data_IF_631640951586
#
_entry.id   IF_631640951586
#
_cell.length_a   1.000
_cell.length_b   1.000
_cell.length_c   1.000
_cell.angle_alpha   90.00
_cell.angle_beta   90.00
_cell.angle_gamma   90.00
#
_symmetry.space_group_name_H-M   'P 1'
#
loop_
_entity.id
_entity.type
_entity.pdbx_description
1 polymer ?
#
# COMPACT_ATOMS: atom_id res chain seq x y z
N UNK A 1 9.39 -20.86 13.59
CA UNK A 1 10.39 -20.31 13.96
C UNK A 1 11.17 -19.26 13.50
N UNK A 2 11.22 -18.30 12.79
CA UNK A 2 11.95 -17.32 12.28
C UNK A 2 13.68 -17.42 12.56
N UNK A 3 14.21 -17.42 11.50
CA UNK A 3 15.40 -17.46 11.29
C UNK A 3 16.10 -16.53 10.66
N UNK A 4 17.56 -15.94 11.48
CA UNK A 4 18.35 -14.79 11.04
C UNK A 4 19.02 -15.29 9.36
N UNK A 5 18.38 -15.09 7.92
CA UNK A 5 19.29 -15.08 6.62
C UNK A 5 20.24 -14.83 6.88
N UNK A 6 21.35 -15.45 6.27
CA UNK A 6 22.68 -14.71 6.03
C UNK A 6 22.54 -13.79 5.24
N UNK A 7 23.52 -12.86 5.75
CA UNK A 7 24.21 -11.57 5.19
C UNK A 7 24.51 -11.51 3.50
N UNK A 8 23.48 -11.75 2.63
CA UNK A 8 23.80 -11.14 0.67
C UNK A 8 23.77 -9.79 1.11
N UNK A 9 24.03 -9.45 -0.07
CA UNK A 9 24.08 -8.27 -0.31
C UNK A 9 22.78 -7.82 -0.16
N UNK A 10 21.98 -6.86 0.71
CA UNK A 10 21.02 -6.44 0.94
C UNK A 10 21.08 -4.97 0.29
N UNK A 11 20.42 -5.50 -0.99
CA UNK A 11 19.83 -4.22 -1.47
C UNK A 11 18.79 -3.17 -1.01
N UNK A 12 19.48 -1.61 -0.97
CA UNK A 12 19.09 -0.81 0.03
C UNK A 12 17.64 -0.11 -0.72
N UNK A 13 16.84 -0.20 0.24
CA UNK A 13 15.40 0.33 -0.30
C UNK A 13 15.44 1.51 0.38
N UNK A 14 14.69 2.59 0.22
CA UNK A 14 13.92 3.66 1.25
C UNK A 14 12.47 3.12 1.67
N UNK A 15 11.86 1.50 1.11
CA UNK A 15 10.78 1.36 1.70
C UNK A 15 11.45 -0.62 1.98
N UNK A 16 12.50 -0.90 2.82
CA UNK A 16 13.52 -1.51 3.59
C UNK A 16 12.60 -3.11 3.88
N UNK A 17 11.45 -2.86 4.38
CA UNK A 17 10.45 -3.95 4.65
C UNK A 17 9.01 -3.54 3.64
N UNK A 18 9.01 -4.79 3.12
CA UNK A 18 7.47 -4.40 1.59
C UNK A 18 6.72 -5.52 2.10
N UNK A 19 6.11 -5.31 3.43
CA UNK A 19 4.83 -5.98 4.18
C UNK A 19 4.00 -5.24 3.56
N UNK A 20 3.01 -5.81 2.55
CA UNK A 20 2.48 -4.95 2.32
C UNK A 20 1.24 -4.32 2.67
N UNK A 21 1.05 -4.80 4.52
CA UNK A 21 0.08 -4.55 5.25
C UNK A 21 0.57 -3.53 6.01
N UNK A 22 2.19 -2.99 6.37
CA UNK A 22 2.74 -2.14 6.96
C UNK A 22 4.21 -1.85 6.85
N UNK A 23 4.37 -0.82 5.71
CA UNK A 23 5.48 -0.33 5.24
C UNK A 23 6.57 0.41 6.30
N UNK A 24 7.52 -0.47 5.92
CA UNK A 24 8.78 0.29 6.66
C UNK A 24 9.03 1.63 5.78
N UNK A 25 9.69 2.45 6.36
CA UNK A 25 9.81 3.78 5.73
C UNK A 25 11.52 4.73 6.46
N UNK A 26 12.31 4.33 6.17
CA UNK A 26 13.71 4.79 6.22
C UNK A 26 13.41 6.45 6.06
N UNK A 27 14.62 6.94 7.04
CA UNK A 27 14.63 8.76 7.02
C UNK A 27 14.39 9.35 5.85
N UNK A 28 14.96 9.41 4.38
CA UNK A 28 14.14 9.95 3.58
C UNK A 28 12.92 9.66 2.81
N UNK A 29 12.44 8.79 3.24
CA UNK A 29 11.25 8.46 2.48
C UNK A 29 9.94 9.40 3.84
N UNK A 30 10.59 9.39 4.89
CA UNK A 30 9.83 9.92 5.84
C UNK A 30 10.15 11.63 5.59
N UNK A 31 11.21 12.24 5.31
CA UNK A 31 11.49 13.60 5.09
C UNK A 31 11.00 14.03 3.77
N UNK A 32 10.29 12.96 2.78
CA UNK A 32 9.73 13.04 1.80
C UNK A 32 8.46 13.16 1.35
N UNK A 33 7.51 12.19 2.55
CA UNK A 33 6.58 12.00 2.58
C UNK A 33 5.16 12.14 3.39
N UNK A 34 5.82 12.40 4.81
CA UNK A 34 5.67 12.51 6.15
C UNK A 34 4.58 13.56 5.92
N UNK A 35 4.43 14.57 5.21
CA UNK A 35 3.34 15.25 5.29
C UNK A 35 2.09 14.76 4.48
N UNK A 36 2.52 14.21 3.50
CA UNK A 36 1.63 13.32 2.24
C UNK A 36 1.06 12.22 3.51
N UNK A 37 1.64 11.73 4.47
CA UNK A 37 1.06 10.22 4.56
C UNK A 37 0.38 10.79 5.93
N UNK A 38 0.75 11.65 6.52
CA UNK A 38 0.03 12.10 8.27
C UNK A 38 -1.43 12.27 7.83
N UNK A 39 -2.18 12.69 6.95
CA UNK A 39 -3.92 12.43 7.34
C UNK A 39 -4.17 11.25 6.89
N UNK A 40 -3.57 10.18 6.67
CA UNK A 40 -4.09 8.51 6.10
C UNK A 40 -3.57 7.67 7.81
N UNK A 41 -2.59 8.22 8.43
CA UNK A 41 -1.81 7.34 9.60
C UNK A 41 -1.02 8.19 10.12
N UNK A 42 -0.27 6.93 10.99
CA UNK A 42 0.78 7.29 11.69
C UNK A 42 2.31 6.67 11.45
N UNK A 43 3.08 7.34 11.35
CA UNK A 43 4.69 7.00 11.73
C UNK A 43 5.14 7.11 12.72
N UNK A 44 5.57 5.43 13.17
CA UNK A 44 6.11 5.00 14.39
C UNK A 44 7.12 4.84 14.48
N UNK A 45 7.63 5.34 14.58
CA UNK A 45 9.40 5.03 15.65
C UNK A 45 9.82 3.72 15.73
N UNK A 46 10.61 2.91 15.11
CA UNK A 46 11.12 1.94 15.79
C UNK A 46 12.91 1.79 16.69
N UNK A 47 12.00 1.82 17.50
CA UNK A 47 13.29 1.99 19.01
C UNK A 47 14.82 1.17 18.16
N UNK A 48 15.80 2.34 18.61
CA UNK A 48 17.46 1.96 18.14
C UNK A 48 17.44 1.64 16.56
N UNK A 49 16.67 2.13 15.76
CA UNK A 49 16.47 2.18 14.14
C UNK A 49 16.05 3.35 13.37
N UNK A 50 16.61 3.96 12.36
CA UNK A 50 16.48 4.92 11.98
C UNK A 50 14.88 4.92 10.90
N UNK A 51 13.91 4.12 11.20
CA UNK A 51 13.22 3.65 10.65
C UNK A 51 11.82 4.06 11.32
N UNK A 52 10.93 4.16 10.33
CA UNK A 52 9.57 4.36 10.86
C UNK A 52 8.34 2.99 10.14
N UNK A 53 7.67 2.63 10.80
CA UNK A 53 6.16 2.10 10.24
C UNK A 53 5.49 3.06 10.07
N UNK A 54 4.88 2.71 8.95
CA UNK A 54 3.59 3.47 8.62
C UNK A 54 2.27 2.80 9.00
N UNK A 55 1.11 3.29 9.89
CA UNK A 55 0.19 2.49 10.55
C UNK A 55 -0.55 3.23 9.93
N UNK A 56 -1.23 2.92 8.27
CA UNK A 56 -2.11 3.56 7.89
C UNK A 56 -3.83 3.26 8.96
N UNK A 57 -4.43 4.35 9.54
CA UNK A 57 -5.41 4.26 10.10
C UNK A 57 -6.77 4.79 9.38
N UNK A 58 -6.25 5.10 7.95
CA UNK A 58 -7.55 5.27 7.15
C UNK A 58 -7.93 4.39 6.34
N UNK A 59 -9.25 3.62 6.84
CA UNK A 59 -10.20 2.29 6.33
C UNK A 59 -11.11 3.45 5.72
N UNK A 60 -11.18 2.34 4.44
CA UNK A 60 -12.49 2.22 3.46
C UNK A 60 -13.06 1.33 3.02
N UNK A 61 -14.24 1.08 3.34
CA UNK A 61 -15.20 0.12 2.80
C UNK A 61 -15.10 -0.33 1.39
N UNK A 62 -14.63 -0.08 0.51
CA UNK A 62 -14.34 0.37 -1.08
C UNK A 62 -14.24 -1.10 -1.98
N UNK A 63 -14.27 -2.14 -0.91
CA UNK A 63 -14.12 -3.73 -2.43
C UNK A 63 -15.67 -3.65 -2.68
N UNK A 64 -15.75 -3.91 -3.53
CA UNK A 64 -16.62 -4.67 -4.42
C UNK A 64 -16.72 -5.85 -5.43
N UNK A 65 -17.25 -6.56 -4.01
CA UNK A 65 -16.96 -8.05 -3.76
C UNK A 65 -17.64 -8.77 -4.94
N UNK A 66 -18.67 -8.30 -5.74
CA UNK A 66 -19.42 -8.70 -6.68
C UNK A 66 -18.60 -8.62 -7.58
N UNK A 67 -17.62 -7.43 -8.02
CA UNK A 67 -16.82 -7.53 -9.84
C UNK A 67 -15.55 -8.07 -9.13
N UNK A 68 -15.17 -8.00 -7.91
CA UNK A 68 -13.54 -8.78 -7.66
C UNK A 68 -13.55 -10.45 -7.72
N UNK A 69 -12.68 -10.81 -8.12
CA UNK A 69 -12.01 -12.56 -7.70
C UNK A 69 -11.56 -12.29 -6.53
N UNK A 70 -12.50 -13.24 -5.65
CA UNK A 70 -12.79 -13.42 -4.19
C UNK A 70 -12.49 -15.02 -4.13
N UNK A 71 -11.31 -15.07 -3.39
CA UNK A 71 -11.28 -16.87 -2.86
C UNK A 71 -11.93 -16.97 -1.08
N UNK A 72 -12.38 -17.41 -0.48
CA UNK A 72 -13.14 -17.53 0.69
C UNK A 72 -13.14 -19.02 1.29
N UNK A 73 -12.79 -18.81 2.35
CA UNK A 73 -12.79 -19.91 3.39
C UNK A 73 -14.32 -20.80 3.49
N UNK A 74 -14.55 -21.87 3.67
CA UNK A 74 -15.64 -22.55 4.07
C UNK A 74 -17.11 -21.81 4.80
N UNK A 75 -16.08 -20.96 5.24
CA UNK A 75 -17.03 -20.30 6.42
C UNK A 75 -17.27 -18.49 5.80
N UNK A 76 -17.13 -18.73 4.54
CA UNK A 76 -17.43 -17.44 3.72
C UNK A 76 -16.22 -16.13 3.97
N UNK A 77 -15.67 -15.70 5.26
CA UNK A 77 -14.22 -15.30 4.95
C UNK A 77 -13.78 -15.28 3.95
N UNK A 78 -13.09 -13.86 3.90
CA UNK A 78 -12.18 -13.72 2.49
C UNK A 78 -10.97 -14.24 2.78
N UNK A 79 -10.26 -15.63 2.06
CA UNK A 79 -9.05 -16.26 2.53
C UNK A 79 -7.78 -15.40 1.15
N UNK A 80 -8.59 -14.82 0.39
CA UNK A 80 -7.83 -14.04 -0.73
C UNK A 80 -8.33 -13.05 -1.67
N UNK A 81 -7.89 -12.38 -2.40
CA UNK A 81 -8.52 -11.52 -3.61
C UNK A 81 -7.41 -11.47 -4.35
N UNK A 82 -7.91 -11.93 -5.76
CA UNK A 82 -7.18 -12.52 -6.71
C UNK A 82 -7.22 -11.60 -7.38
N UNK A 83 -8.25 -10.70 -8.17
CA UNK A 83 -8.62 -9.54 -8.57
C UNK A 83 -9.38 -8.16 -7.52
N UNK A 84 -8.99 -6.72 -7.45
CA UNK A 84 -9.89 -6.28 -7.05
C UNK A 84 -10.34 -5.41 -7.76
N UNK A 85 -11.83 -5.41 -7.18
CA UNK A 85 -12.58 -4.29 -7.74
C UNK A 85 -12.79 -3.25 -7.01
N UNK A 86 -12.63 -2.13 -7.09
CA UNK A 86 -13.32 -0.66 -6.23
C UNK A 86 -14.46 -0.07 -6.52
N UNK A 87 -15.17 0.20 -5.43
CA UNK A 87 -15.78 1.52 -5.52
C UNK A 87 -15.32 2.72 -5.96
N UNK A 88 -15.72 3.74 -6.83
CA UNK A 88 -14.31 4.91 -7.26
C UNK A 88 -15.43 5.69 -6.07
N UNK A 89 -16.25 5.62 -5.97
CA UNK A 89 -17.37 6.81 -5.04
C UNK A 89 -16.62 6.78 -3.74
N UNK A 90 -16.73 5.59 -3.10
CA UNK A 90 -16.40 5.36 -1.81
C UNK A 90 -14.80 6.13 -1.35
N UNK A 91 -13.67 5.37 -2.36
CA UNK A 91 -12.45 6.44 -1.96
C UNK A 91 -12.53 7.62 -2.30
N UNK A 92 -13.53 8.23 -3.18
CA UNK A 92 -13.49 9.67 -3.24
C UNK A 92 -11.69 10.31 -3.34
N UNK A 93 -10.85 11.01 -3.08
CA UNK A 93 -9.90 11.85 -3.36
C UNK A 93 -8.81 11.04 -2.08
N UNK A 94 -9.06 10.13 -1.42
CA UNK A 94 -8.25 9.10 -0.73
C UNK A 94 -6.71 9.20 -1.32
N UNK A 95 -5.47 9.64 -0.83
CA UNK A 95 -4.10 9.41 -1.54
C UNK A 95 -4.00 7.80 -1.02
N UNK A 96 -4.67 7.57 -0.04
CA UNK A 96 -3.61 6.00 0.88
C UNK A 96 -4.90 5.85 1.47
N UNK A 97 -4.91 4.22 1.66
CA UNK A 97 -6.10 4.03 2.48
C UNK A 97 -5.91 2.11 2.68
N UNK A 98 -6.88 1.53 4.03
CA UNK A 98 -6.74 0.37 3.75
C UNK A 98 -8.00 -0.26 3.77
N UNK A 99 -8.77 -1.41 3.52
CA UNK A 99 -10.01 -2.70 3.38
C UNK A 99 -10.36 -2.94 4.91
N UNK A 100 -11.33 -2.46 5.46
CA UNK A 100 -12.07 -2.68 6.36
C UNK A 100 -11.84 -4.60 6.79
N UNK A 101 -10.46 -5.04 6.26
CA UNK A 101 -10.20 -6.66 6.87
C UNK A 101 -8.46 -7.02 7.63
N UNK A 102 -8.12 -8.17 7.83
CA UNK A 102 -6.98 -8.29 8.52
C UNK A 102 -5.97 -8.43 7.40
N UNK A 103 -5.20 -7.65 8.17
CA UNK A 103 -3.87 -7.69 6.61
C UNK A 103 -4.41 -7.67 5.56
N UNK A 104 -4.79 -6.01 5.30
CA UNK A 104 -5.36 -5.61 4.21
C UNK A 104 -3.96 -5.06 3.65
N UNK A 105 -3.44 -5.17 2.64
CA UNK A 105 -2.48 -4.13 1.79
C UNK A 105 -2.65 -2.81 1.85
N UNK A 106 -2.08 -2.05 2.01
CA UNK A 106 -1.82 -0.44 1.77
C UNK A 106 -1.91 0.18 -0.03
N UNK A 107 -3.35 0.64 -0.02
CA UNK A 107 -3.72 0.62 -1.50
C UNK A 107 -3.01 2.07 -1.36
N UNK A 108 -2.59 2.81 -2.79
CA UNK A 108 -2.43 4.05 -3.04
C UNK A 108 -2.93 4.28 -4.50
N UNK A 109 -3.02 5.73 -4.77
CA UNK A 109 -3.18 6.23 -5.97
C UNK A 109 -2.33 7.18 -6.33
N UNK A 110 -2.66 6.74 -8.01
CA UNK A 110 -1.55 7.89 -8.47
C UNK A 110 -0.67 8.96 -8.38
N UNK A 111 -1.45 9.94 -7.82
CA UNK A 111 -1.17 11.36 -6.86
C UNK A 111 -0.11 11.16 -6.47
N UNK A 112 -0.45 9.49 -4.82
CA UNK A 112 0.76 9.68 -4.17
C UNK A 112 2.19 8.51 -4.76
N UNK A 113 1.91 7.94 -6.31
CA UNK A 113 2.98 7.80 -6.45
C UNK A 113 4.02 8.37 -7.05
N UNK A 114 3.04 9.32 -7.55
CA UNK A 114 3.99 10.59 -8.32
C UNK A 114 4.78 11.42 -7.39
N UNK A 115 4.14 11.76 -6.30
CA UNK A 115 4.96 12.17 -5.10
C UNK A 115 5.98 11.24 -4.96
N UNK A 116 6.23 10.03 -4.99
CA UNK A 116 7.66 8.88 -4.03
C UNK A 116 8.48 8.94 -5.65
N UNK A 117 7.55 8.98 -7.08
CA UNK A 117 8.48 8.80 -7.73
C UNK A 117 9.45 10.53 -7.98
N UNK A 118 9.17 11.38 -7.79
CA UNK A 118 9.31 13.07 -7.19
C UNK A 118 10.21 13.08 -7.02
N UNK A 119 10.56 11.90 -5.73
CA UNK A 119 11.44 12.52 -4.48
C UNK A 119 12.76 11.76 -4.27
N UNK A 120 12.70 11.22 -5.51
CA UNK A 120 13.79 9.85 -5.84
C UNK A 120 14.25 9.07 -5.23
N UNK A 121 13.38 8.56 -4.57
CA UNK A 121 13.20 7.37 -3.64
C UNK A 121 13.43 6.18 -4.07
N UNK A 122 15.17 5.17 -3.65
CA UNK A 122 15.64 4.01 -4.22
C UNK A 122 14.17 2.78 -4.16
N UNK A 123 14.65 2.04 -4.88
CA UNK A 123 14.47 0.43 -5.26
C UNK A 123 13.01 0.76 -4.63
N UNK A 124 12.01 1.82 -4.97
CA UNK A 124 10.04 0.98 -4.60
C UNK A 124 9.72 1.14 -5.59
N UNK A 125 8.57 0.18 -5.64
CA UNK A 125 7.57 0.16 -6.42
C UNK A 125 6.23 0.27 -6.19
N UNK A 126 5.35 -0.11 -7.34
CA UNK A 126 3.81 -0.19 -7.17
C UNK A 126 3.07 -1.18 -7.94
N UNK A 127 2.39 -2.18 -7.67
CA UNK A 127 1.56 -2.88 -8.49
C UNK A 127 0.34 -2.58 -8.92
N UNK A 128 -0.10 -1.75 -10.04
CA UNK A 128 -1.08 -1.47 -10.14
C UNK A 128 -2.19 -2.50 -10.24
N UNK A 129 -3.00 -2.42 -8.92
CA UNK A 129 -4.26 -3.51 -8.96
C UNK A 129 -5.75 -3.56 -9.39
N UNK A 130 -6.16 -1.60 -10.02
CA UNK A 130 -7.32 -1.73 -10.45
C UNK A 130 -7.24 -0.38 -11.07
N UNK A 131 -8.44 0.13 -12.17
CA UNK A 131 -8.11 1.54 -12.95
C UNK A 131 -9.58 1.44 -12.56
N UNK A 132 -9.90 3.01 -12.05
CA UNK A 132 -11.68 3.59 -12.05
C UNK A 132 -11.43 3.34 -13.81
N UNK A 133 -12.70 2.87 -14.36
CA UNK A 133 -12.74 2.53 -15.29
C UNK A 133 -13.51 4.12 -16.39
N UNK A 134 -11.84 4.13 -16.36
CA UNK A 134 -12.52 5.22 -17.86
C UNK A 134 -11.21 5.34 -19.02
N UNK A 135 -11.31 3.86 -19.54
CA UNK A 135 -10.22 3.84 -20.30
C UNK A 135 -10.88 4.75 -21.77
N UNK A 136 -10.57 5.65 -22.22
CA UNK A 136 -10.95 6.32 -23.51
C UNK A 136 -10.49 5.88 -24.25
N UNK A 137 -11.16 5.53 -25.01
CA UNK A 137 -11.03 4.40 -26.03
C UNK A 137 -9.41 4.83 -27.33
N UNK A 138 -8.70 3.57 -27.11
CA UNK A 138 -7.75 3.73 -28.41
C UNK A 138 -8.48 3.30 -29.44
N UNK A 139 -8.51 4.07 -30.41
CA UNK A 139 -8.55 4.08 -31.87
C UNK A 139 -7.44 3.39 -32.68
N UNK A 140 -7.16 2.75 -33.10
CA UNK A 140 -6.60 2.68 -34.15
C UNK A 140 -6.92 1.37 -34.52
#
# INVERSE_FOLDING_TARGET
VMRRAEEGERLYSDFPWLGEHAPLLRRPAVEALAAALRPYGELVALRGEEVWLLNVTHVIDALDEARSQIVRFDGGDILAIERYAFDAEKIGSAEVFKLPMRASPVFVNDVFVERVRKAGLRNVSFEPVWTSGTAIASGE
#
